data_IF_732807487712
#
_entry.id   IF_732807487712
#
_cell.length_a   1.000
_cell.length_b   1.000
_cell.length_c   1.000
_cell.angle_alpha   90.00
_cell.angle_beta   90.00
_cell.angle_gamma   90.00
#
_symmetry.space_group_name_H-M   'P 1'
#
loop_
_entity.id
_entity.type
_entity.pdbx_description
1 polymer ?
#
# COMPACT_ATOMS: atom_id res chain seq x y z
N UNK A 1 -1.31 -9.46 -2.45
CA UNK A 1 -2.52 -9.17 -1.61
C UNK A 1 -3.02 -7.92 -1.78
N UNK A 2 -4.11 -8.06 -1.84
CA UNK A 2 -5.18 -6.92 -1.92
C UNK A 2 -6.50 -6.98 -1.38
N UNK A 3 -7.34 -5.98 -1.03
CA UNK A 3 -8.49 -5.75 -0.85
C UNK A 3 -9.13 -4.29 -1.47
N UNK A 4 -10.57 -4.62 -2.36
CA UNK A 4 -11.01 -3.94 -2.69
C UNK A 4 -12.04 -2.64 -1.11
N UNK A 5 -12.08 -1.62 -1.04
CA UNK A 5 -13.11 -1.18 -0.26
C UNK A 5 -14.07 0.13 -0.73
N UNK A 6 -14.90 0.12 0.09
CA UNK A 6 -16.02 1.14 -0.62
C UNK A 6 -15.58 2.54 0.13
N UNK A 7 -16.00 3.36 -1.00
CA UNK A 7 -15.41 5.30 0.00
C UNK A 7 -15.91 5.47 1.70
N UNK A 8 -17.21 4.66 1.92
CA UNK A 8 -18.00 4.74 2.79
C UNK A 8 -17.57 4.05 3.83
N UNK A 9 -16.78 3.21 3.94
CA UNK A 9 -16.34 1.96 4.51
C UNK A 9 -15.22 2.60 5.74
N UNK A 10 -15.88 2.23 7.17
CA UNK A 10 -15.07 2.47 8.18
C UNK A 10 -13.35 2.68 8.32
N UNK A 11 -13.02 3.19 8.43
CA UNK A 11 -11.39 3.31 8.81
C UNK A 11 -11.05 2.52 9.71
N UNK A 12 -11.96 2.29 10.85
CA UNK A 12 -11.65 1.21 11.92
C UNK A 12 -11.40 -0.25 11.34
N UNK A 13 -12.31 -0.59 10.21
CA UNK A 13 -12.29 -1.77 9.72
C UNK A 13 -10.92 -2.30 8.70
N UNK A 14 -10.17 -1.28 8.53
CA UNK A 14 -9.43 -1.09 7.39
C UNK A 14 -8.27 -1.16 8.03
N UNK A 15 -8.14 -0.89 10.15
CA UNK A 15 -7.59 -0.77 10.43
C UNK A 15 -7.18 -2.26 10.80
N UNK A 16 -8.32 -2.66 11.42
CA UNK A 16 -8.49 -3.90 12.02
C UNK A 16 -7.45 -4.85 10.93
N UNK A 17 -8.42 -5.16 9.81
CA UNK A 17 -7.86 -5.53 8.56
C UNK A 17 -6.17 -5.92 8.58
N UNK A 18 -5.53 -4.61 8.18
CA UNK A 18 -4.40 -4.84 8.87
C UNK A 18 -3.64 -4.93 9.09
N UNK A 19 -3.84 -5.04 10.68
CA UNK A 19 -3.12 -5.31 11.89
C UNK A 19 -3.70 -6.83 12.40
N UNK A 20 -4.66 -7.53 11.86
CA UNK A 20 -5.31 -8.64 12.02
C UNK A 20 -5.29 -10.11 11.09
N UNK A 21 -5.49 -9.37 9.78
CA UNK A 21 -5.68 -10.47 8.63
C UNK A 21 -4.12 -10.56 8.18
N UNK A 22 -3.36 -9.11 7.89
CA UNK A 22 -2.54 -8.99 7.04
C UNK A 22 -1.00 -9.04 8.27
N UNK A 23 -1.51 -9.25 9.61
CA UNK A 23 -0.34 -9.02 10.70
C UNK A 23 0.46 -8.13 10.48
N UNK A 24 0.15 -7.00 10.14
CA UNK A 24 1.31 -5.62 10.23
C UNK A 24 1.03 -5.14 11.62
N UNK A 25 2.61 -5.18 12.25
CA UNK A 25 2.38 -4.18 13.39
C UNK A 25 1.96 -3.02 13.08
N UNK A 26 1.24 -2.58 14.84
CA UNK A 26 0.74 -1.43 14.74
C UNK A 26 1.40 -0.30 14.69
N UNK A 27 1.42 0.63 13.83
CA UNK A 27 2.30 1.61 13.66
C UNK A 27 2.28 2.66 14.51
N UNK A 28 3.83 3.30 14.88
CA UNK A 28 3.93 4.43 16.22
C UNK A 28 4.54 5.75 15.35
N UNK A 29 4.64 5.21 14.05
CA UNK A 29 4.29 6.31 12.53
C UNK A 29 4.54 6.10 11.29
N UNK A 30 3.58 7.06 10.74
CA UNK A 30 3.37 6.70 9.16
C UNK A 30 4.02 7.93 8.71
N UNK A 31 4.58 7.35 7.64
CA UNK A 31 5.24 7.95 6.61
C UNK A 31 4.42 8.00 4.89
N UNK A 32 3.91 9.53 4.76
CA UNK A 32 2.77 9.51 3.89
C UNK A 32 3.67 10.23 2.32
N UNK A 33 4.14 9.25 1.48
CA UNK A 33 5.05 9.47 0.41
C UNK A 33 3.90 9.58 -0.90
N UNK A 34 3.73 10.96 -1.38
CA UNK A 34 2.90 11.46 -2.81
C UNK A 34 4.00 12.14 -3.35
N UNK A 35 3.62 12.51 -4.59
CA UNK A 35 4.05 13.14 -5.53
C UNK A 35 3.71 13.45 -7.05
N UNK A 36 4.48 13.92 -7.89
CA UNK A 36 4.22 13.99 -9.58
C UNK A 36 3.56 12.36 -9.99
N UNK A 37 2.27 12.51 -10.31
CA UNK A 37 1.66 11.08 -10.82
C UNK A 37 2.64 10.75 -12.63
N UNK A 38 3.00 12.11 -13.26
CA UNK A 38 3.78 11.65 -14.74
C UNK A 38 5.55 11.04 -14.18
N UNK A 39 5.57 10.39 -15.33
CA UNK A 39 7.09 9.80 -15.27
C UNK A 39 7.92 10.39 -15.16
N UNK A 40 9.02 10.47 -14.48
CA UNK A 40 10.38 11.09 -14.34
C UNK A 40 11.48 10.33 -13.82
N UNK A 41 12.58 10.59 -15.03
CA UNK A 41 14.22 9.89 -14.44
C UNK A 41 14.51 10.84 -13.34
N UNK A 42 15.19 9.80 -12.18
CA UNK A 42 15.74 10.06 -11.20
C UNK A 42 17.24 9.68 -11.37
N UNK A 43 18.12 10.61 -11.34
CA UNK A 43 19.61 10.18 -11.43
C UNK A 43 19.66 9.38 -10.70
N UNK A 44 21.19 8.83 -10.65
CA UNK A 44 21.23 7.92 -9.95
C UNK A 44 21.67 7.86 -8.47
N UNK A 45 22.47 9.26 -8.09
CA UNK A 45 22.88 9.86 -6.63
C UNK A 45 21.40 9.74 -6.15
N UNK A 46 20.96 10.54 -6.52
CA UNK A 46 19.18 10.95 -6.30
C UNK A 46 18.63 10.16 -5.65
N UNK A 47 18.10 8.68 -6.88
CA UNK A 47 17.75 7.39 -6.52
C UNK A 47 17.74 7.10 -5.14
N UNK A 48 19.73 6.61 -5.31
CA UNK A 48 20.33 6.17 -4.41
C UNK A 48 19.93 6.68 -3.05
N UNK A 49 20.00 7.98 -2.70
CA UNK A 49 19.85 8.93 -1.57
C UNK A 49 18.27 8.74 -0.82
N UNK A 50 17.38 8.98 -2.12
CA UNK A 50 16.00 8.58 -1.92
C UNK A 50 15.57 7.20 -1.05
N UNK A 51 16.23 6.16 -1.81
CA UNK A 51 16.04 4.54 -1.17
C UNK A 51 16.29 4.55 -0.38
N UNK A 52 17.66 5.22 0.05
CA UNK A 52 18.64 4.87 1.04
C UNK A 52 17.42 5.18 2.52
N UNK A 53 17.77 6.90 2.43
CA UNK A 53 17.16 7.63 3.17
C UNK A 53 15.29 7.03 3.92
N UNK A 54 14.54 6.83 2.61
CA UNK A 54 13.42 6.42 3.28
C UNK A 54 13.36 4.99 3.73
N UNK A 55 13.90 4.20 3.54
CA UNK A 55 14.20 2.22 3.97
C UNK A 55 14.64 2.67 5.23
N UNK A 56 15.68 3.47 5.42
CA UNK A 56 17.00 3.75 6.81
C UNK A 56 15.59 4.28 7.90
N UNK A 57 14.82 5.18 7.82
CA UNK A 57 14.01 6.10 8.34
C UNK A 57 12.90 4.65 8.79
N UNK A 58 12.13 4.37 7.42
CA UNK A 58 10.74 3.53 7.95
C UNK A 58 11.55 2.25 8.73
N UNK A 59 12.78 1.64 8.60
CA UNK A 59 13.47 0.68 9.68
C UNK A 59 13.52 0.88 11.04
N UNK A 60 14.30 2.09 10.96
CA UNK A 60 14.95 2.69 12.58
C UNK A 60 13.48 2.98 13.51
N UNK A 61 12.23 3.30 13.02
CA UNK A 61 11.36 3.76 13.61
C UNK A 61 9.98 2.60 13.57
N UNK A 62 10.12 1.93 12.81
CA UNK A 62 8.91 0.69 12.44
C UNK A 62 7.61 1.18 12.07
N UNK A 63 8.34 2.59 11.32
CA UNK A 63 6.87 3.38 10.54
C UNK A 63 6.40 2.40 9.48
N UNK A 64 4.98 2.88 9.14
CA UNK A 64 4.29 2.47 7.73
C UNK A 64 4.35 3.78 7.21
N UNK A 65 4.92 2.98 5.50
CA UNK A 65 4.78 3.77 4.32
C UNK A 65 3.79 3.33 3.88
N UNK A 66 2.99 5.07 4.00
CA UNK A 66 1.66 5.17 2.54
C UNK A 66 2.27 5.84 1.46
N UNK A 67 0.96 5.31 0.21
CA UNK A 67 1.51 6.01 -0.83
C UNK A 67 0.61 5.88 -1.98
N UNK A 68 0.62 6.36 -3.43
CA UNK A 68 -0.49 6.24 -4.15
C UNK A 68 -0.92 5.01 -4.84
N UNK A 69 0.22 3.78 -4.10
CA UNK A 69 0.10 2.57 -5.54
C UNK A 69 0.15 2.44 -7.04
N UNK A 70 1.05 2.93 -7.30
CA UNK A 70 0.91 3.52 -8.83
C UNK A 70 2.27 3.12 -9.47
N UNK A 71 2.26 2.88 -10.61
CA UNK A 71 3.57 2.14 -10.91
C UNK A 71 3.90 3.49 -11.88
N UNK A 72 4.03 4.60 -11.61
CA UNK A 72 4.29 5.88 -12.02
C UNK A 72 4.89 6.70 -11.37
N UNK A 73 5.52 8.18 -11.38
CA UNK A 73 6.12 8.64 -11.31
C UNK A 73 6.80 8.68 -9.70
N UNK A 74 6.54 9.36 -8.17
CA UNK A 74 7.13 8.83 -7.04
C UNK A 74 7.13 7.45 -6.82
N UNK A 75 5.42 7.16 -6.77
CA UNK A 75 5.27 6.14 -6.05
C UNK A 75 6.07 4.76 -6.87
N UNK A 76 6.00 4.76 -8.23
CA UNK A 76 7.33 4.08 -8.68
C UNK A 76 8.75 3.89 -7.95
N UNK A 77 8.99 4.98 -7.72
CA UNK A 77 10.27 4.83 -7.02
C UNK A 77 10.43 4.26 -5.35
N UNK A 78 9.16 4.31 -4.71
CA UNK A 78 8.98 4.08 -3.27
C UNK A 78 8.95 2.67 -3.70
N UNK A 79 8.00 1.88 -4.67
CA UNK A 79 7.73 0.21 -4.92
C UNK A 79 9.29 0.07 -4.95
N UNK A 80 10.43 0.47 -6.18
CA UNK A 80 11.66 -0.16 -6.10
C UNK A 80 12.44 -0.02 -4.57
N UNK A 81 12.55 1.51 -4.37
CA UNK A 81 13.06 1.03 -2.76
C UNK A 81 12.64 0.03 -1.90
N UNK A 82 11.30 -0.30 -1.80
CA UNK A 82 10.74 -1.18 -0.90
C UNK A 82 11.09 -2.84 -1.32
N UNK A 83 11.21 -2.85 -3.03
CA UNK A 83 11.77 -3.62 -3.77
C UNK A 83 13.51 -4.41 -2.99
N UNK A 84 13.91 -3.40 -3.75
CA UNK A 84 15.33 -3.27 -3.38
C UNK A 84 15.97 -3.56 -1.68
N UNK A 85 14.74 -3.71 -0.46
CA UNK A 85 15.75 -3.50 0.60
C UNK A 85 14.70 -4.68 1.85
N UNK A 86 13.33 -5.20 1.11
CA UNK A 86 12.55 -5.70 1.54
C UNK A 86 13.10 -6.95 1.14
N UNK A 87 13.21 -7.82 2.33
CA UNK A 87 13.57 -9.15 2.87
C UNK A 87 12.20 -10.20 2.25
N UNK A 88 12.68 -11.39 1.80
CA UNK A 88 11.65 -12.70 1.57
C UNK A 88 10.60 -12.64 2.51
N UNK A 89 10.52 -12.39 3.54
CA UNK A 89 9.48 -12.17 4.31
C UNK A 89 8.60 -11.17 4.36
N UNK A 90 7.22 -11.50 3.68
CA UNK A 90 6.08 -10.17 3.20
C UNK A 90 5.49 -9.90 4.40
N UNK A 91 5.76 -10.76 5.54
CA UNK A 91 5.10 -10.63 6.67
C UNK A 91 5.71 -9.28 7.52
N UNK A 92 6.83 -8.94 7.44
CA UNK A 92 7.39 -7.73 6.99
C UNK A 92 7.61 -5.90 6.51
N UNK A 93 6.82 -5.76 5.44
CA UNK A 93 6.38 -4.86 4.47
C UNK A 93 5.20 -4.38 5.15
N UNK A 94 5.91 -3.19 5.76
CA UNK A 94 5.48 -1.87 6.74
C UNK A 94 4.65 -1.08 5.28
N UNK A 95 4.46 -1.41 4.25
CA UNK A 95 4.19 -0.36 2.87
C UNK A 95 2.95 -0.79 2.29
N UNK A 96 2.04 0.03 2.25
CA UNK A 96 0.84 0.52 1.84
C UNK A 96 0.55 0.62 0.61
N UNK A 97 0.15 0.73 -0.27
CA UNK A 97 -0.78 1.46 -1.64
C UNK A 97 -2.03 1.59 -1.69
N UNK A 98 -2.50 3.24 -1.89
CA UNK A 98 -3.88 3.15 -1.57
C UNK A 98 -4.31 3.74 -3.32
N UNK A 99 -4.96 3.02 -4.03
CA UNK A 99 -4.98 3.25 -5.53
C UNK A 99 -6.63 3.55 -5.68
N UNK A 100 -7.55 4.35 -6.53
CA UNK A 100 -8.80 4.02 -6.91
C UNK A 100 -8.64 3.18 -7.97
N UNK A 101 -9.73 2.27 -7.94
CA UNK A 101 -10.10 1.15 -8.55
C UNK A 101 -10.25 1.80 -9.95
N UNK A 102 -10.83 2.71 -10.53
CA UNK A 102 -10.64 2.95 -11.87
C UNK A 102 -9.54 3.21 -12.57
N UNK A 103 -8.51 3.51 -12.04
CA UNK A 103 -7.09 3.68 -12.49
C UNK A 103 -6.22 2.58 -12.80
N UNK A 104 -6.57 1.47 -11.67
CA UNK A 104 -5.86 0.06 -12.37
C UNK A 104 -6.32 -0.62 -13.59
N UNK A 105 -4.95 -0.97 -14.22
CA UNK A 105 -5.18 -1.29 -15.54
C UNK A 105 -5.84 -2.91 -15.32
N UNK A 106 -7.00 -3.44 -16.75
CA UNK A 106 -7.29 -4.79 -15.93
C UNK A 106 -8.17 -5.14 -14.79
N UNK A 107 -8.08 -4.40 -14.34
CA UNK A 107 -9.48 -4.19 -12.74
C UNK A 107 -10.36 -5.47 -12.79
N UNK A 108 -10.81 -6.18 -13.97
CA UNK A 108 -11.77 -6.48 -14.13
C UNK A 108 -11.51 -8.32 -14.04
N UNK A 109 -9.89 -8.14 -14.13
CA UNK A 109 -9.51 -9.79 -14.49
C UNK A 109 -8.99 -10.24 -11.98
N UNK A 110 -9.12 -9.12 -11.65
CA UNK A 110 -8.91 -9.19 -10.37
C UNK A 110 -10.52 -9.70 -9.60
N UNK A 111 -11.58 -9.42 -10.05
CA UNK A 111 -12.60 -9.95 -9.22
C UNK A 111 -12.94 -11.48 -9.46
N UNK A 112 -13.05 -11.79 -8.44
CA UNK A 112 -13.95 -13.39 -8.33
C UNK A 112 -11.80 -14.43 -7.95
N UNK A 113 -10.86 -13.74 -7.91
CA UNK A 113 -9.77 -14.35 -7.68
C UNK A 113 -9.47 -14.93 -6.32
N UNK A 114 -9.77 -14.27 -5.44
CA UNK A 114 -9.87 -14.85 -4.13
C UNK A 114 -10.61 -13.98 -3.30
N UNK A 115 -12.00 -15.06 -2.66
CA UNK A 115 -13.18 -14.96 -1.93
C UNK A 115 -12.70 -15.11 -0.31
N UNK A 116 -11.87 -14.33 0.09
CA UNK A 116 -11.69 -14.60 2.03
C UNK A 116 -13.03 -13.56 2.37
N UNK A 117 -13.78 -14.54 2.85
CA UNK A 117 -15.37 -13.84 3.61
C UNK A 117 -14.88 -12.54 4.54
N UNK A 118 -15.77 -11.81 4.34
CA UNK A 118 -15.86 -10.56 5.27
C UNK A 118 -15.16 -9.33 5.58
N UNK A 119 -15.74 -8.09 4.50
CA UNK A 119 -15.98 -7.22 4.89
C UNK A 119 -16.97 -6.17 3.97
N UNK A 120 -18.19 -7.03 3.80
CA UNK A 120 -19.43 -6.27 3.62
C UNK A 120 -20.33 -6.84 4.22
N UNK A 121 -21.05 -5.36 5.19
CA UNK A 121 -22.05 -5.86 6.21
C UNK A 121 -23.45 -6.07 5.05
N UNK A 122 -23.79 -7.09 5.31
CA UNK A 122 -25.10 -7.53 4.19
C UNK A 122 -25.73 -6.37 4.31
N UNK A 123 -26.27 -5.58 3.44
CA UNK A 123 -27.60 -4.55 3.79
C UNK A 123 -28.78 -4.77 4.39
N UNK A 124 -29.30 -5.08 5.63
CA UNK A 124 -30.70 -5.95 5.82
C UNK A 124 -31.44 -4.89 5.11
N UNK A 125 -32.08 -5.68 4.01
CA UNK A 125 -33.47 -5.04 2.91
C UNK A 125 -33.01 -4.87 1.87
N UNK A 126 -33.28 -5.66 0.48
CA UNK A 126 -33.77 -5.27 -0.65
C UNK A 126 -34.89 -6.01 -0.85
N UNK A 127 -35.94 -5.81 -1.96
CA UNK A 127 -37.33 -6.56 -1.72
C UNK A 127 -37.40 -7.69 -2.66
#
# INVERSE_FOLDING_TARGET
MFVRVSVDSKPEALLQLMLREWQMDRPKLLFSVHGGSENFTLTPKVKQAFTKGLITAARSTGAWILTDGINTGVSKYVGEAVKTFGGHNLRKRNTVGVTPWGVIDNNTDLIGRDVSPTCCPRAPGSP
#
